data_IF_024028861932
#
_entry.id   IF_024028861932
#
_cell.length_a   1.000
_cell.length_b   1.000
_cell.length_c   1.000
_cell.angle_alpha   90.00
_cell.angle_beta   90.00
_cell.angle_gamma   90.00
#
_symmetry.space_group_name_H-M   'P 1'
#
loop_
_entity.id
_entity.type
_entity.pdbx_description
1 polymer ?
#
# COMPACT_ATOMS: atom_id res chain seq x y z
N UNK A 1 14.52 28.06 24.28
CA UNK A 1 14.00 26.08 23.61
C UNK A 1 14.28 26.16 21.65
N UNK A 2 15.33 25.79 21.53
CA UNK A 2 15.86 25.77 20.55
C UNK A 2 15.28 24.75 19.63
N UNK A 3 14.25 24.93 18.62
CA UNK A 3 13.89 23.95 17.16
C UNK A 3 15.07 23.26 16.56
N UNK A 4 15.36 22.21 17.04
CA UNK A 4 16.54 21.14 16.16
C UNK A 4 15.32 20.41 15.52
N UNK A 5 15.13 20.89 14.69
CA UNK A 5 14.27 20.44 13.43
C UNK A 5 15.67 20.24 12.02
N UNK A 6 16.14 19.64 12.78
CA UNK A 6 17.58 19.15 12.03
C UNK A 6 16.75 18.82 10.19
N UNK A 7 17.73 18.95 9.09
CA UNK A 7 17.29 18.69 7.84
C UNK A 7 17.15 16.80 7.45
N UNK A 8 17.85 16.28 8.80
CA UNK A 8 17.58 14.58 8.73
C UNK A 8 15.97 14.30 8.67
N UNK A 9 15.15 14.55 9.13
CA UNK A 9 13.60 13.98 9.56
C UNK A 9 12.78 14.05 8.03
N UNK A 10 13.14 14.80 6.92
CA UNK A 10 12.69 14.69 5.54
C UNK A 10 13.93 13.99 4.68
N UNK A 11 14.82 13.71 4.82
CA UNK A 11 15.91 13.19 3.94
C UNK A 11 15.42 11.52 4.12
N UNK A 12 15.19 10.65 5.46
CA UNK A 12 14.76 9.31 5.29
C UNK A 12 13.51 9.42 4.23
N UNK A 13 12.15 9.60 4.54
CA UNK A 13 11.68 9.24 3.55
C UNK A 13 11.73 9.67 2.04
N UNK A 14 12.39 10.50 1.79
CA UNK A 14 12.44 11.00 0.38
C UNK A 14 13.64 9.85 -0.22
N UNK A 15 14.98 9.34 0.58
CA UNK A 15 15.83 8.65 0.51
C UNK A 15 15.01 7.22 0.20
N UNK A 16 14.05 6.96 0.67
CA UNK A 16 12.83 5.62 0.34
C UNK A 16 12.72 5.36 -0.56
N UNK A 17 12.00 6.51 -0.95
CA UNK A 17 11.18 6.65 -2.28
C UNK A 17 11.80 6.82 -3.81
N UNK A 18 12.87 7.23 -3.63
CA UNK A 18 14.59 7.52 -3.96
C UNK A 18 15.13 5.97 -5.08
N UNK A 19 15.00 5.68 -3.13
CA UNK A 19 15.50 3.98 -3.26
C UNK A 19 14.71 2.91 -4.50
N UNK A 20 13.35 3.14 -4.10
CA UNK A 20 11.74 2.45 -4.36
C UNK A 20 11.90 2.66 -6.07
N UNK A 21 12.29 4.34 -6.26
CA UNK A 21 12.04 4.47 -7.83
C UNK A 21 13.37 4.11 -8.36
N UNK A 22 14.87 3.89 -8.33
CA UNK A 22 15.44 3.16 -8.81
C UNK A 22 15.97 1.58 -9.07
N UNK A 23 14.74 0.95 -7.72
CA UNK A 23 15.03 -0.47 -7.76
C UNK A 23 13.46 -0.71 -8.94
N UNK A 24 12.86 -0.02 -8.87
CA UNK A 24 11.97 -0.16 -10.01
C UNK A 24 12.66 -0.06 -11.44
N UNK A 25 12.78 0.99 -11.55
CA UNK A 25 13.53 1.09 -13.19
C UNK A 25 15.05 0.77 -13.46
N UNK A 26 15.47 -0.09 -12.41
CA UNK A 26 16.63 -0.94 -13.01
C UNK A 26 15.72 -2.40 -13.14
N UNK A 27 14.70 -2.74 -12.00
CA UNK A 27 14.12 -3.99 -12.41
C UNK A 27 13.41 -3.64 -14.19
N UNK A 28 12.87 -2.81 -14.53
CA UNK A 28 12.32 -2.79 -15.71
C UNK A 28 13.23 -2.62 -16.79
N UNK A 29 13.98 -1.73 -17.12
CA UNK A 29 15.65 -2.06 -17.77
C UNK A 29 16.07 -3.30 -17.94
N UNK A 30 15.93 -3.95 -16.40
CA UNK A 30 16.60 -5.23 -16.79
C UNK A 30 15.30 -6.50 -17.27
N UNK A 31 14.43 -6.35 -17.16
CA UNK A 31 13.49 -7.19 -18.48
C UNK A 31 13.50 -6.86 -19.46
N UNK A 32 13.72 -9.09 -19.62
CA UNK A 32 14.29 -9.55 -20.66
C UNK A 32 12.41 -10.12 -21.52
N UNK A 33 12.27 -9.82 -22.50
CA UNK A 33 11.02 -10.09 -22.75
C UNK A 33 11.08 -11.13 -23.99
N UNK A 34 12.19 -11.68 -24.57
CA UNK A 34 12.60 -12.48 -25.96
C UNK A 34 11.53 -13.80 -25.57
N UNK A 35 11.51 -14.20 -24.53
CA UNK A 35 11.02 -15.49 -24.29
C UNK A 35 9.32 -15.24 -24.43
N UNK A 36 8.69 -15.67 -25.33
CA UNK A 36 7.29 -15.83 -25.94
C UNK A 36 6.77 -16.03 -24.38
N UNK A 37 5.57 -14.67 -24.29
CA UNK A 37 4.75 -15.18 -23.41
C UNK A 37 4.25 -16.37 -22.83
N UNK A 38 4.44 -17.40 -22.44
CA UNK A 38 3.96 -18.84 -22.04
C UNK A 38 2.94 -18.26 -20.56
N UNK A 39 1.24 -18.08 -21.55
CA UNK A 39 0.39 -18.08 -20.11
C UNK A 39 0.34 -19.48 -19.47
N UNK A 40 -1.01 -19.92 -18.39
CA UNK A 40 -0.68 -20.83 -17.51
C UNK A 40 -2.03 -21.76 -18.87
N UNK A 41 -2.23 -22.75 -18.58
CA UNK A 41 -3.51 -23.48 -19.17
C UNK A 41 -4.53 -22.72 -19.27
N UNK A 42 -5.64 -22.45 -20.04
CA UNK A 42 -6.91 -21.66 -20.50
C UNK A 42 -8.06 -22.08 -18.93
N UNK A 43 -7.57 -23.50 -18.52
CA UNK A 43 -8.42 -24.16 -17.66
C UNK A 43 -8.15 -24.13 -16.44
N UNK A 44 -7.13 -23.64 -16.03
CA UNK A 44 -5.80 -23.33 -14.96
C UNK A 44 -6.76 -22.14 -13.88
N UNK A 45 -6.88 -22.11 -12.90
CA UNK A 45 -7.03 -21.23 -12.14
C UNK A 45 -6.46 -20.92 -10.99
N UNK A 46 -5.32 -19.61 -11.53
CA UNK A 46 -4.72 -18.87 -10.22
C UNK A 46 -5.17 -18.67 -8.99
N UNK A 47 -6.51 -18.22 -8.73
CA UNK A 47 -7.61 -17.95 -7.69
C UNK A 47 -7.19 -19.41 -6.98
N UNK A 48 -7.76 -20.09 -7.63
CA UNK A 48 -8.21 -21.12 -6.50
C UNK A 48 -6.90 -22.47 -6.37
N UNK A 49 -5.88 -22.18 -7.36
CA UNK A 49 -4.33 -22.27 -6.73
C UNK A 49 -3.67 -21.43 -5.51
N UNK A 50 -3.64 -20.59 -5.72
CA UNK A 50 -3.62 -19.57 -4.32
C UNK A 50 -4.00 -20.27 -2.98
N UNK A 51 -5.79 -20.55 -3.38
CA UNK A 51 -6.33 -21.11 -2.12
C UNK A 51 -5.71 -22.44 -2.01
N UNK A 52 -5.66 -23.42 -2.36
CA UNK A 52 -4.69 -24.63 -2.68
C UNK A 52 -3.61 -23.94 -1.40
N UNK A 53 -2.40 -23.22 -2.12
CA UNK A 53 -1.14 -23.25 -1.61
C UNK A 53 -1.46 -22.63 -0.15
N UNK A 54 -2.86 -21.78 0.62
CA UNK A 54 -3.12 -21.28 1.47
C UNK A 54 -2.80 -22.08 2.46
N UNK A 55 -3.24 -23.70 2.45
CA UNK A 55 -3.47 -24.66 3.23
C UNK A 55 -2.66 -25.85 2.92
N UNK A 56 -2.03 -25.43 2.33
CA UNK A 56 -0.79 -26.20 2.07
C UNK A 56 -1.43 -27.67 1.51
N UNK A 57 -1.98 -27.43 0.15
CA UNK A 57 -3.43 -28.68 -0.25
C UNK A 57 -2.29 -29.08 -1.92
N UNK A 58 -1.31 -28.50 -2.21
CA UNK A 58 -0.38 -28.70 -3.09
C UNK A 58 -0.07 -30.22 -3.39
N UNK A 59 0.45 -31.17 -2.36
CA UNK A 59 0.77 -32.42 -1.95
C UNK A 59 -0.52 -33.70 -2.05
N UNK A 60 -1.84 -33.25 -2.35
CA UNK A 60 -3.30 -33.85 -2.84
C UNK A 60 -3.06 -33.62 -3.92
N UNK A 61 -2.27 -33.50 -5.09
CA UNK A 61 -2.79 -33.37 -6.24
C UNK A 61 -4.24 -32.62 -6.71
N UNK A 62 -4.35 -31.48 -5.86
CA UNK A 62 -5.54 -30.52 -6.20
C UNK A 62 -4.95 -29.08 -6.83
N UNK A 63 -3.34 -28.95 -6.93
CA UNK A 63 -2.93 -27.94 -7.43
C UNK A 63 -2.63 -28.04 -9.01
N UNK A 64 -2.95 -27.51 -10.21
CA UNK A 64 -2.89 -27.49 -11.54
C UNK A 64 -1.93 -26.61 -11.83
N UNK A 65 -1.23 -25.52 -11.12
CA UNK A 65 -0.67 -25.09 -11.38
C UNK A 65 0.92 -24.63 -10.01
N UNK A 66 2.06 -24.38 -10.37
CA UNK A 66 2.91 -23.45 -9.11
C UNK A 66 2.39 -22.07 -8.28
N UNK A 67 1.83 -22.05 -7.37
CA UNK A 67 1.09 -20.62 -6.92
C UNK A 67 1.66 -20.50 -5.51
N UNK A 68 3.26 -20.90 -5.07
CA UNK A 68 3.20 -20.32 -3.73
C UNK A 68 3.75 -19.34 -3.97
N UNK A 69 4.76 -18.74 -5.49
CA UNK A 69 4.97 -17.20 -5.41
C UNK A 69 3.75 -16.51 -5.70
N UNK A 70 2.50 -16.57 -6.24
CA UNK A 70 1.58 -15.85 -5.96
C UNK A 70 0.97 -15.35 -5.00
N UNK A 71 0.75 -16.45 -4.07
CA UNK A 71 0.52 -16.58 -2.68
C UNK A 71 1.81 -15.71 -1.79
N UNK A 72 3.29 -15.64 -2.18
CA UNK A 72 3.50 -15.05 -1.72
C UNK A 72 3.51 -13.43 -1.57
N UNK A 73 3.27 -13.43 -3.17
CA UNK A 73 3.28 -11.76 -3.86
C UNK A 73 1.65 -11.14 -3.34
N UNK A 74 0.63 -12.25 -2.75
CA UNK A 74 -0.38 -11.61 -2.50
C UNK A 74 -0.69 -11.24 -0.87
N UNK A 75 0.08 -11.83 -0.16
CA UNK A 75 0.54 -11.57 1.12
C UNK A 75 1.56 -10.32 1.37
N UNK A 76 2.46 -10.28 0.57
CA UNK A 76 3.14 -8.87 0.57
C UNK A 76 2.24 -7.68 0.20
N UNK A 77 1.23 -7.77 -1.12
CA UNK A 77 0.74 -7.01 -1.14
C UNK A 77 -0.44 -6.59 0.01
N UNK A 78 -0.85 -8.00 0.58
CA UNK A 78 -2.10 -7.30 1.71
C UNK A 78 -1.34 -6.42 2.80
N UNK A 79 -0.48 -7.04 3.02
CA UNK A 79 0.79 -6.05 4.10
C UNK A 79 1.02 -4.95 3.88
N UNK A 80 1.41 -4.58 2.81
CA UNK A 80 1.83 -3.32 2.10
C UNK A 80 0.37 -2.48 1.77
N UNK A 81 -0.89 -3.00 1.36
CA UNK A 81 -1.59 -2.19 1.13
C UNK A 81 -2.37 -1.79 2.66
N UNK A 82 -2.31 -2.67 3.98
CA UNK A 82 -2.41 -2.14 4.99
C UNK A 82 -1.78 -1.41 5.86
N UNK A 83 -0.11 -1.27 5.51
CA UNK A 83 0.60 -0.15 5.82
C UNK A 83 0.49 1.20 5.29
N UNK A 84 0.08 0.74 4.28
CA UNK A 84 -0.28 1.89 2.91
C UNK A 84 -1.91 2.84 3.63
N UNK A 85 -2.54 2.34 4.12
CA UNK A 85 -4.01 2.69 4.47
C UNK A 85 -3.24 3.40 5.80
N UNK A 86 -2.95 2.88 6.78
CA UNK A 86 -2.75 3.42 7.98
C UNK A 86 -1.79 3.98 7.86
N UNK A 87 -1.00 4.70 6.93
CA UNK A 87 0.43 5.90 6.93
C UNK A 87 -0.77 6.81 6.53
N UNK A 88 -1.52 6.50 5.07
CA UNK A 88 -2.34 7.36 4.36
C UNK A 88 -3.49 8.21 6.10
N UNK A 89 -3.86 7.28 6.68
CA UNK A 89 -4.65 7.80 7.74
C UNK A 89 -3.80 8.30 8.72
N UNK A 90 -2.65 8.31 9.30
CA UNK A 90 -1.69 8.81 9.85
C UNK A 90 -1.54 10.42 9.35
N UNK A 91 -0.90 10.49 7.99
CA UNK A 91 -0.55 11.63 7.33
C UNK A 91 -1.93 12.50 6.99
N UNK A 92 -3.26 11.59 7.20
CA UNK A 92 -4.48 12.59 7.12
C UNK A 92 -4.88 13.48 8.54
N UNK A 93 -4.11 12.95 9.72
CA UNK A 93 -4.83 13.22 11.09
C UNK A 93 -3.70 14.79 11.14
N UNK A 94 -4.56 16.29 11.15
CA UNK A 94 -3.56 16.98 11.19
C UNK A 94 -3.95 17.67 12.79
N UNK A 95 -2.79 18.30 13.33
CA UNK A 95 -2.64 18.48 14.85
C UNK A 95 -2.69 20.16 14.33
N UNK A 96 -4.18 20.58 15.37
CA UNK A 96 -3.80 21.84 14.99
C UNK A 96 -4.41 22.52 16.64
N UNK A 97 -3.64 23.41 17.55
CA UNK A 97 -3.74 23.74 18.57
C UNK A 97 -3.28 22.37 19.90
N UNK A 98 -2.65 21.07 19.70
CA UNK A 98 -2.59 19.97 20.53
C UNK A 98 -4.04 19.47 20.45
N UNK A 99 -5.45 19.35 19.36
CA UNK A 99 -6.03 18.50 19.38
C UNK A 99 -5.67 17.90 17.96
N UNK A 100 -6.31 16.76 17.84
CA UNK A 100 -6.12 15.72 16.54
C UNK A 100 -7.48 16.20 15.52
N UNK A 101 -7.71 16.88 14.73
CA UNK A 101 -8.38 16.78 13.77
C UNK A 101 -8.23 16.13 12.42
N UNK A 102 -9.07 15.21 11.96
CA UNK A 102 -9.38 14.84 10.72
C UNK A 102 -9.84 15.49 9.72
N UNK A 103 -8.82 15.73 8.61
CA UNK A 103 -9.59 16.56 7.42
C UNK A 103 -11.02 16.20 7.05
N UNK A 104 -11.40 15.03 7.00
CA UNK A 104 -12.58 14.49 6.43
C UNK A 104 -14.03 15.05 7.59
N UNK A 105 -13.48 14.88 9.01
CA UNK A 105 -14.64 15.51 9.68
C UNK A 105 -14.72 16.75 9.62
N UNK A 106 -13.69 18.12 9.61
CA UNK A 106 -14.25 19.28 8.88
C UNK A 106 -15.25 19.98 7.73
N UNK A 107 -15.06 18.88 6.98
CA UNK A 107 -15.63 19.28 5.71
C UNK A 107 -17.03 19.00 5.91
N UNK A 108 -17.77 18.52 6.97
CA UNK A 108 -19.03 17.95 7.01
C UNK A 108 -19.67 18.43 8.40
N UNK A 109 -18.63 20.33 8.78
CA UNK A 109 -19.35 20.86 9.76
C UNK A 109 -19.51 21.88 9.70
N UNK A 110 -19.12 22.24 8.88
CA UNK A 110 -19.37 24.09 7.86
C UNK A 110 -20.66 24.32 7.90
N UNK A 111 -21.87 23.26 8.47
CA UNK A 111 -23.04 23.42 8.53
C UNK A 111 -23.78 24.74 9.76
N UNK A 112 -23.45 25.22 10.11
CA UNK A 112 -23.98 26.47 10.97
C UNK A 112 -23.30 28.07 11.04
N UNK A 113 -24.47 28.31 10.28
CA UNK A 113 -23.63 30.06 10.79
C UNK A 113 -24.46 30.96 12.16
N UNK A 114 -23.65 31.12 12.87
CA UNK A 114 -24.03 31.75 13.68
C UNK A 114 -24.81 33.17 13.48
N UNK A 115 -26.20 32.53 13.24
CA UNK A 115 -27.46 33.76 13.46
C UNK A 115 -26.77 35.16 14.45
N UNK A 116 -26.22 35.73 14.29
CA UNK A 116 -26.23 36.85 15.11
C UNK A 116 -27.19 37.30 15.53
N UNK A 117 -27.15 37.65 17.15
CA UNK A 117 -28.16 38.67 17.63
C UNK A 117 -28.09 39.75 17.12
N UNK A 118 -29.63 40.47 16.62
CA UNK A 118 -29.98 41.81 16.45
C UNK A 118 -31.06 42.22 17.70
N UNK A 119 -30.88 43.63 18.04
CA UNK A 119 -31.15 43.89 18.93
C UNK A 119 -32.44 44.32 18.81
#
# INVERSE_FOLDING_TARGET
>A
MSDDSGPGGRLVPAAAVGLLFVTLALTALSADFTGGAAGFPADASVVHNIGYALFNLGEYDVATIPSEGFLAAFLIAAVALDVAVDGAVYLAKREEGGSIIAAVGQAFTDGGRDGGDRP
#
